data_IF_813973055605
#
_entry.id   IF_813973055605
#
_cell.length_a   1.000
_cell.length_b   1.000
_cell.length_c   1.000
_cell.angle_alpha   90.00
_cell.angle_beta   90.00
_cell.angle_gamma   90.00
#
_symmetry.space_group_name_H-M   'P 1'
#
loop_
_entity.id
_entity.type
_entity.pdbx_description
1 polymer ?
#
# COMPACT_ATOMS: atom_id res chain seq x y z
N UNK A 1 15.72 7.45 -18.23
CA UNK A 1 15.74 6.18 -18.18
C UNK A 1 14.70 6.03 -17.28
N UNK A 2 13.63 4.73 -18.20
CA UNK A 2 12.42 4.19 -17.57
C UNK A 2 13.27 3.04 -16.87
N UNK A 3 12.89 2.92 -15.47
CA UNK A 3 13.03 1.81 -15.04
C UNK A 3 11.97 1.04 -14.65
N UNK A 4 11.65 -0.21 -15.57
CA UNK A 4 10.14 -0.64 -15.14
C UNK A 4 10.53 -2.21 -14.03
N UNK A 5 10.23 -1.84 -12.73
CA UNK A 5 10.43 -2.90 -11.81
C UNK A 5 9.15 -4.15 -11.75
N UNK A 6 9.68 -5.39 -12.79
CA UNK A 6 8.84 -6.42 -12.71
C UNK A 6 9.00 -7.03 -12.05
N UNK A 7 7.99 -7.78 -11.11
CA UNK A 7 8.13 -8.59 -9.44
C UNK A 7 8.92 -8.67 -8.74
N UNK A 8 9.53 -10.23 -8.56
CA UNK A 8 11.01 -10.32 -7.49
C UNK A 8 12.20 -10.06 -8.25
N UNK A 9 11.48 -9.51 -9.42
CA UNK A 9 13.31 -10.01 -10.85
C UNK A 9 13.32 -8.63 -10.89
N UNK A 10 14.50 -8.45 -11.19
CA UNK A 10 15.39 -8.12 -12.40
C UNK A 10 14.73 -6.86 -12.96
N UNK A 11 15.72 -5.39 -11.90
CA UNK A 11 15.30 -4.40 -13.13
C UNK A 11 15.34 -4.14 -14.39
N UNK A 12 14.53 -4.60 -15.10
CA UNK A 12 14.83 -4.51 -16.81
C UNK A 12 14.64 -3.15 -17.75
N UNK A 13 15.22 -2.85 -17.87
CA UNK A 13 15.71 -1.36 -18.90
C UNK A 13 14.90 -1.74 -19.85
N UNK A 14 13.55 -1.61 -20.31
CA UNK A 14 13.20 -2.01 -21.93
C UNK A 14 13.10 -0.85 -22.84
N UNK A 15 13.14 0.85 -22.12
CA UNK A 15 12.85 1.78 -22.98
C UNK A 15 13.95 3.01 -21.98
N UNK A 16 14.92 3.65 -23.25
CA UNK A 16 15.80 4.59 -22.80
C UNK A 16 14.94 5.98 -23.21
N UNK A 17 14.50 7.04 -23.42
CA UNK A 17 14.24 8.42 -23.59
C UNK A 17 15.07 9.13 -22.78
N UNK A 18 15.90 9.74 -23.99
CA UNK A 18 16.81 10.32 -23.54
C UNK A 18 16.66 12.42 -24.10
N UNK A 19 17.68 13.20 -23.30
CA UNK A 19 16.79 14.45 -23.56
C UNK A 19 15.81 14.68 -23.46
N UNK A 20 14.97 14.51 -22.49
CA UNK A 20 13.78 14.92 -22.44
C UNK A 20 13.15 16.26 -21.51
N UNK A 21 13.11 17.23 -21.77
CA UNK A 21 12.43 18.44 -21.55
C UNK A 21 11.20 18.19 -20.38
N UNK A 22 11.56 18.73 -19.18
CA UNK A 22 10.78 18.62 -18.05
C UNK A 22 9.07 18.80 -18.48
N UNK A 23 8.59 19.74 -19.54
CA UNK A 23 7.16 19.28 -19.96
C UNK A 23 7.05 18.13 -20.89
N UNK A 24 7.90 17.40 -21.83
CA UNK A 24 7.62 16.23 -22.32
C UNK A 24 7.65 15.10 -21.21
N UNK A 25 7.86 15.02 -20.16
CA UNK A 25 8.29 14.18 -18.72
C UNK A 25 6.49 13.99 -19.01
N UNK A 26 5.86 15.08 -18.57
CA UNK A 26 4.39 14.56 -18.48
C UNK A 26 3.58 13.91 -19.81
N UNK A 27 4.05 14.30 -20.77
CA UNK A 27 3.80 13.87 -22.21
C UNK A 27 3.91 12.25 -22.22
N UNK A 28 4.89 11.58 -22.06
CA UNK A 28 5.56 10.47 -21.41
C UNK A 28 5.01 9.69 -20.60
N UNK A 29 4.43 10.34 -19.34
CA UNK A 29 3.51 9.32 -18.61
C UNK A 29 2.29 9.03 -19.65
N UNK A 30 1.65 10.20 -19.47
CA UNK A 30 0.34 10.14 -20.46
C UNK A 30 0.77 8.91 -21.47
N UNK A 31 1.56 9.19 -22.32
CA UNK A 31 1.36 7.77 -23.49
C UNK A 31 1.44 6.81 -22.60
N UNK A 32 2.65 6.46 -21.59
CA UNK A 32 2.31 5.43 -21.17
C UNK A 32 0.69 4.91 -20.63
N UNK A 33 0.13 5.56 -19.94
CA UNK A 33 -1.23 5.31 -19.57
C UNK A 33 -2.06 5.17 -20.37
N UNK A 34 -1.84 5.64 -21.52
CA UNK A 34 -2.86 5.45 -22.66
C UNK A 34 -2.66 4.48 -23.20
N UNK A 35 -1.14 3.64 -23.37
CA UNK A 35 -1.13 2.46 -23.70
C UNK A 35 -1.99 1.47 -22.43
N UNK A 36 -1.91 1.62 -21.60
CA UNK A 36 -2.66 0.93 -20.92
C UNK A 36 -1.73 0.48 -19.71
N UNK A 37 -0.42 1.19 -19.23
CA UNK A 37 0.42 0.99 -18.35
C UNK A 37 0.13 1.27 -17.19
N UNK A 38 0.50 0.80 -16.10
CA UNK A 38 0.11 1.57 -14.85
C UNK A 38 1.45 2.12 -14.32
N UNK A 39 1.49 3.24 -14.00
CA UNK A 39 2.80 4.07 -14.50
C UNK A 39 3.52 4.54 -12.74
N UNK A 40 4.23 4.37 -12.68
CA UNK A 40 4.95 5.02 -10.80
C UNK A 40 6.05 6.17 -11.58
N UNK A 41 5.68 7.24 -11.47
CA UNK A 41 6.82 8.23 -11.50
C UNK A 41 7.95 8.08 -10.76
N UNK A 42 8.79 8.50 -10.69
CA UNK A 42 9.89 8.73 -9.43
C UNK A 42 10.36 9.76 -10.34
N UNK A 43 10.93 11.06 -8.97
CA UNK A 43 11.92 11.76 -9.88
C UNK A 43 12.26 13.24 -8.17
N UNK A 44 12.71 13.85 -8.12
CA UNK A 44 13.30 14.89 -7.16
C UNK A 44 12.18 15.65 -6.91
N UNK A 45 11.32 15.86 -7.38
CA UNK A 45 10.26 16.85 -7.33
C UNK A 45 10.44 18.34 -7.63
N UNK A 46 11.43 19.28 -8.18
CA UNK A 46 11.42 19.99 -8.77
C UNK A 46 10.90 20.59 -9.99
N UNK A 47 12.00 19.69 -11.00
CA UNK A 47 11.74 19.74 -12.32
C UNK A 47 10.21 18.34 -12.65
N UNK A 48 10.64 17.72 -12.24
CA UNK A 48 9.45 16.44 -12.39
C UNK A 48 8.11 16.36 -11.78
N UNK A 49 7.87 17.46 -11.06
CA UNK A 49 6.44 17.93 -10.53
C UNK A 49 5.28 17.95 -10.97
N UNK A 50 5.28 18.20 -12.67
CA UNK A 50 3.87 17.67 -13.15
C UNK A 50 4.15 16.19 -13.91
N UNK A 51 5.19 15.74 -13.88
CA UNK A 51 5.22 14.28 -14.16
C UNK A 51 4.74 13.34 -12.99
N UNK A 52 5.10 13.85 -12.18
CA UNK A 52 5.28 12.98 -10.40
C UNK A 52 3.08 13.46 -10.14
N UNK A 53 2.77 14.41 -10.62
CA UNK A 53 1.49 14.95 -9.90
C UNK A 53 0.25 14.08 -11.34
N UNK A 54 1.06 13.37 -12.87
CA UNK A 54 -0.06 12.82 -13.79
C UNK A 54 0.14 11.65 -13.58
N UNK A 55 1.09 10.89 -13.02
CA UNK A 55 1.81 9.70 -13.04
C UNK A 55 0.63 8.80 -11.87
N UNK A 56 0.43 7.44 -12.09
CA UNK A 56 -1.18 6.86 -11.40
C UNK A 56 0.29 7.01 -9.54
N UNK A 57 1.07 6.27 -9.62
CA UNK A 57 1.64 7.24 -8.15
C UNK A 57 3.05 7.89 -8.50
N UNK A 58 3.25 9.22 -7.97
CA UNK A 58 4.20 9.89 -7.67
C UNK A 58 5.33 9.67 -6.30
N UNK A 59 6.36 8.75 -6.67
CA UNK A 59 7.14 9.62 -5.58
C UNK A 59 8.67 10.16 -6.14
N UNK A 60 8.48 11.22 -4.74
CA UNK A 60 9.26 12.44 -4.66
C UNK A 60 11.01 11.72 -3.86
N UNK A 61 11.88 11.96 -4.40
CA UNK A 61 13.42 11.84 -3.46
C UNK A 61 13.42 13.06 -3.23
N UNK A 62 14.16 12.82 -1.87
CA UNK A 62 14.73 14.53 -1.06
C UNK A 62 14.45 14.75 0.26
N UNK A 63 15.36 15.11 0.65
CA UNK A 63 15.20 15.69 2.29
C UNK A 63 14.55 17.28 2.57
N UNK A 64 13.74 17.66 1.41
CA UNK A 64 13.36 18.71 1.34
C UNK A 64 11.90 19.06 1.45
N UNK A 65 11.37 19.58 2.46
CA UNK A 65 9.91 19.80 2.95
C UNK A 65 9.29 20.36 1.66
N UNK A 66 9.52 21.28 0.22
CA UNK A 66 8.89 21.60 -0.43
C UNK A 66 8.59 20.76 -1.26
N UNK A 67 9.19 19.63 -1.72
CA UNK A 67 9.12 18.57 -2.35
C UNK A 67 7.61 17.72 -2.17
N UNK A 68 7.29 17.26 -0.93
CA UNK A 68 5.95 17.34 -0.43
C UNK A 68 4.67 17.79 -0.84
N UNK A 69 5.26 19.42 -1.02
CA UNK A 69 3.40 19.92 -1.46
C UNK A 69 3.28 20.04 -2.94
N UNK A 70 4.53 19.35 -3.89
CA UNK A 70 4.48 19.24 -5.31
C UNK A 70 3.52 18.27 -6.29
N UNK A 71 2.67 17.61 -5.67
CA UNK A 71 2.28 16.47 -6.05
C UNK A 71 2.49 15.14 -6.15
N UNK A 72 3.55 14.91 -5.72
CA UNK A 72 3.74 13.50 -4.87
C UNK A 72 3.22 12.64 -3.84
N UNK A 73 2.43 11.81 -4.04
CA UNK A 73 1.92 10.82 -3.53
C UNK A 73 2.72 9.98 -1.93
N UNK A 74 4.04 9.84 -2.83
CA UNK A 74 4.92 9.00 -1.85
C UNK A 74 6.20 10.14 -1.64
N UNK A 75 6.67 10.76 -0.10
CA UNK A 75 8.09 11.17 -0.34
C UNK A 75 9.01 10.35 0.42
N UNK A 76 10.44 9.83 -0.33
CA UNK A 76 11.59 9.51 0.22
C UNK A 76 12.29 10.30 0.64
N UNK A 77 12.32 10.23 2.15
CA UNK A 77 13.57 11.27 3.00
C UNK A 77 14.63 11.23 2.73
N UNK A 78 15.75 10.08 1.64
CA UNK A 78 16.74 9.70 1.57
C UNK A 78 16.48 9.46 0.56
N UNK A 79 17.80 9.99 -0.39
CA UNK A 79 18.30 10.20 -1.58
C UNK A 79 18.71 8.68 -2.37
N UNK A 80 17.82 7.94 -2.15
CA UNK A 80 18.49 6.62 -2.06
C UNK A 80 17.31 5.67 -3.16
N UNK A 81 17.79 5.62 -4.36
CA UNK A 81 16.48 4.83 -5.05
C UNK A 81 16.54 3.35 -4.80
N UNK A 82 16.90 2.18 -3.74
CA UNK A 82 16.94 1.28 -3.43
C UNK A 82 14.91 1.45 -2.39
N UNK A 83 15.14 2.79 -1.50
CA UNK A 83 14.00 3.41 -0.87
C UNK A 83 12.39 3.00 -1.78
N UNK A 84 12.76 2.96 -2.96
CA UNK A 84 11.53 2.93 -4.32
C UNK A 84 10.92 1.59 -3.80
N UNK A 85 12.03 0.78 -4.10
CA UNK A 85 11.54 -0.70 -3.91
C UNK A 85 11.58 -1.33 -2.34
N UNK A 86 11.94 -0.70 -1.48
CA UNK A 86 11.37 -1.02 -0.32
C UNK A 86 9.65 -0.29 0.15
N UNK A 87 10.06 0.69 -0.53
CA UNK A 87 8.44 1.53 -0.34
C UNK A 87 7.42 0.39 -0.81
N UNK A 88 7.32 -0.16 -2.12
CA UNK A 88 7.11 -0.91 -2.97
C UNK A 88 6.50 -2.47 -2.04
N UNK A 89 7.80 -2.62 -1.76
CA UNK A 89 7.48 -4.17 -0.96
C UNK A 89 6.87 -3.75 0.59
N UNK A 90 6.79 -2.54 1.17
CA UNK A 90 5.84 -2.40 2.49
C UNK A 90 4.87 -2.12 1.83
N UNK A 91 4.32 -1.49 1.07
CA UNK A 91 2.94 -1.17 0.32
C UNK A 91 2.34 -2.46 0.49
N UNK A 92 3.02 -3.40 -0.41
CA UNK A 92 2.27 -5.16 -0.35
C UNK A 92 2.45 -5.64 0.60
N UNK A 93 3.22 -5.51 1.75
CA UNK A 93 3.15 -5.90 3.21
C UNK A 93 2.13 -5.31 3.73
N UNK A 94 1.53 -3.94 3.63
CA UNK A 94 0.28 -3.28 4.43
C UNK A 94 -0.57 -3.72 3.79
N UNK A 95 -0.87 -3.78 2.58
CA UNK A 95 -2.01 -4.21 2.10
C UNK A 95 -2.03 -5.91 2.30
N UNK A 96 -1.65 -6.83 2.44
CA UNK A 96 -1.94 -8.01 2.75
C UNK A 96 -2.06 -7.96 4.15
N UNK A 97 -1.53 -7.15 5.46
CA UNK A 97 -2.07 -7.30 6.33
C UNK A 97 -3.33 -6.98 6.79
N UNK A 98 -4.09 -5.06 5.89
CA UNK A 98 -5.02 -4.71 5.76
C UNK A 98 -6.40 -6.08 5.27
N UNK A 99 -5.86 -6.67 4.24
CA UNK A 99 -6.57 -7.61 3.84
C UNK A 99 -6.64 -8.57 5.10
N UNK A 100 -5.81 -9.16 5.75
CA UNK A 100 -5.84 -10.10 6.86
C UNK A 100 -6.87 -9.62 8.50
N UNK A 101 -6.63 -8.37 8.50
CA UNK A 101 -7.28 -7.79 9.33
C UNK A 101 -8.91 -7.46 9.05
N UNK A 102 -9.31 -7.47 7.64
CA UNK A 102 -10.36 -7.15 7.24
C UNK A 102 -10.97 -8.50 7.44
N UNK A 103 -10.44 -9.80 7.07
CA UNK A 103 -10.68 -10.86 6.61
C UNK A 103 -11.02 -11.55 8.16
N UNK A 104 -10.34 -11.20 8.90
CA UNK A 104 -10.81 -11.47 10.37
C UNK A 104 -12.29 -10.89 11.05
N UNK A 105 -11.46 -9.62 11.07
CA UNK A 105 -13.43 -8.72 11.44
C UNK A 105 -14.29 -9.27 10.86
N UNK A 106 -14.19 -9.62 9.46
CA UNK A 106 -15.74 -10.26 9.08
C UNK A 106 -15.73 -11.29 9.24
N UNK A 107 -14.97 -12.24 9.70
CA UNK A 107 -15.50 -13.52 9.73
C UNK A 107 -15.79 -13.76 11.48
N UNK A 108 -15.08 -12.89 12.55
CA UNK A 108 -15.97 -12.77 13.45
C UNK A 108 -17.02 -12.48 13.65
N UNK A 109 -17.19 -11.47 12.77
CA UNK A 109 -18.89 -10.84 13.18
C UNK A 109 -19.82 -11.72 12.17
N UNK A 110 -19.45 -12.33 11.26
CA UNK A 110 -19.93 -13.61 10.68
C UNK A 110 -20.44 -14.66 11.35
N UNK A 111 -20.39 -14.57 12.37
CA UNK A 111 -19.97 -16.28 13.08
C UNK A 111 -21.17 -15.50 14.49
N UNK A 112 -20.38 -14.28 14.80
CA UNK A 112 -20.90 -13.72 16.14
C UNK A 112 -22.58 -13.34 16.03
N UNK A 113 -22.60 -12.58 15.02
CA UNK A 113 -23.82 -12.16 14.69
C UNK A 113 -25.15 -13.32 14.67
N UNK A 114 -25.03 -14.29 13.60
CA UNK A 114 -26.43 -15.19 13.97
C UNK A 114 -26.28 -15.74 15.72
N UNK A 115 -25.24 -15.87 16.03
CA UNK A 115 -24.82 -16.53 17.58
C UNK A 115 -25.73 -15.95 18.12
N UNK A 116 -24.93 -14.86 18.14
CA UNK A 116 -26.11 -13.80 19.32
C UNK A 116 -26.97 -13.31 18.65
N UNK A 117 -28.16 -13.63 17.23
CA UNK A 117 -29.11 -13.29 17.47
C UNK A 117 -30.20 -14.99 17.89
N UNK A 118 -29.73 -15.68 18.13
CA UNK A 118 -29.96 -17.15 18.54
C UNK A 118 -30.27 -17.81 17.55
N UNK A 119 -29.95 -18.14 16.40
CA UNK A 119 -30.44 -18.97 15.38
C UNK A 119 -30.25 -20.08 15.76
N UNK A 120 -28.96 -20.42 16.69
CA UNK A 120 -28.80 -22.11 17.15
C UNK A 120 -30.05 -22.18 18.16
N UNK A 121 -31.07 -21.57 19.20
CA UNK A 121 -31.43 -21.43 20.02
C UNK A 121 -32.03 -22.79 20.46
N UNK A 122 -33.11 -22.91 18.83
CA UNK A 122 -34.30 -23.93 18.33
C UNK A 122 -33.52 -25.37 18.42
N UNK A 123 -32.41 -25.15 18.00
CA UNK A 123 -31.06 -26.98 18.49
C UNK A 123 -30.74 -27.63 19.20
N UNK A 124 -30.03 -26.41 20.31
CA UNK A 124 -29.25 -25.81 21.60
C UNK A 124 -29.88 -25.74 22.80
N UNK A 125 -30.96 -25.12 22.78
CA UNK A 125 -31.49 -24.82 24.04
C UNK A 125 -30.57 -22.91 24.53
N UNK A 126 -29.61 -23.24 23.69
CA UNK A 126 -28.43 -22.46 24.29
C UNK A 126 -28.45 -20.48 23.45
N UNK A 127 -27.82 -19.72 24.41
CA UNK A 127 -28.41 -18.10 24.30
C UNK A 127 -26.64 -17.45 24.70
N UNK A 128 -26.31 -17.05 23.23
CA UNK A 128 -24.91 -15.97 23.93
C UNK A 128 -25.05 -14.91 24.83
N UNK A 129 -24.41 -14.80 26.06
CA UNK A 129 -24.94 -14.00 27.22
C UNK A 129 -24.37 -12.51 26.07
N UNK A 130 -25.01 -11.45 26.05
CA UNK A 130 -24.49 -9.97 26.16
C UNK A 130 -23.25 -9.65 26.10
N UNK A 131 -22.73 -10.42 27.53
CA UNK A 131 -20.90 -10.35 28.04
C UNK A 131 -20.06 -10.93 27.44
N UNK A 132 -20.34 -12.40 26.89
CA UNK A 132 -20.08 -13.20 25.90
C UNK A 132 -19.62 -11.83 24.64
N UNK A 133 -20.21 -11.40 23.72
CA UNK A 133 -20.48 -10.81 22.87
C UNK A 133 -19.44 -9.94 23.20
N UNK A 134 -19.92 -8.96 23.74
CA UNK A 134 -18.68 -7.63 24.16
C UNK A 134 -17.26 -7.89 24.40
N UNK A 135 -16.99 -9.47 24.99
CA UNK A 135 -15.87 -9.99 25.48
C UNK A 135 -15.11 -10.15 23.75
N UNK A 136 -15.78 -10.71 22.90
CA UNK A 136 -15.64 -11.45 21.69
C UNK A 136 -15.31 -10.64 20.94
N UNK A 137 -15.72 -9.07 20.87
CA UNK A 137 -15.70 -8.22 20.07
C UNK A 137 -13.93 -7.43 20.86
N UNK A 138 -13.78 -7.05 22.35
CA UNK A 138 -12.65 -6.46 22.43
C UNK A 138 -11.27 -7.86 22.34
N UNK A 139 -11.99 -8.91 22.25
CA UNK A 139 -10.79 -9.86 21.45
C UNK A 139 -10.60 -9.78 20.26
N UNK A 140 -11.35 -9.91 19.64
CA UNK A 140 -11.07 -9.28 17.62
C UNK A 140 -10.07 -8.01 17.84
N UNK A 141 -10.29 -6.93 18.20
CA UNK A 141 -9.78 -5.65 18.55
C UNK A 141 -8.62 -5.92 18.89
N UNK A 142 -8.45 -6.85 19.70
CA UNK A 142 -6.54 -7.13 20.18
C UNK A 142 -6.25 -7.87 19.63
N UNK A 143 -6.78 -8.91 18.57
CA UNK A 143 -6.36 -9.73 17.46
C UNK A 143 -5.80 -8.81 16.02
N UNK A 144 -6.76 -7.37 15.75
CA UNK A 144 -6.70 -6.72 14.66
C UNK A 144 -5.36 -5.88 15.21
N UNK A 145 -5.17 -5.10 16.37
CA UNK A 145 -4.07 -4.25 16.97
C UNK A 145 -3.06 -4.77 16.70
N UNK A 146 -2.91 -6.25 17.47
CA UNK A 146 -1.84 -7.44 17.34
C UNK A 146 -1.35 -7.64 16.12
N UNK A 147 -1.97 -7.76 15.35
CA UNK A 147 -1.50 -8.09 13.39
C UNK A 147 -1.28 -6.73 12.93
N UNK A 148 -1.50 -5.96 13.25
CA UNK A 148 -1.17 -4.53 12.92
C UNK A 148 0.07 -4.04 13.36
N UNK A 149 0.52 -4.51 14.43
CA UNK A 149 2.17 -4.66 14.54
C UNK A 149 3.04 -5.20 14.67
N UNK A 150 2.95 -6.09 14.44
CA UNK A 150 3.71 -6.86 13.16
C UNK A 150 4.25 -6.20 12.01
N UNK A 151 3.52 -5.25 11.68
CA UNK A 151 3.95 -4.41 10.52
C UNK A 151 5.14 -3.80 10.94
N UNK A 152 5.28 -3.01 12.21
CA UNK A 152 6.62 -2.83 12.44
C UNK A 152 7.72 -3.30 12.66
N UNK A 153 7.65 -4.77 12.65
CA UNK A 153 9.25 -5.51 12.73
C UNK A 153 9.27 -6.04 11.29
N UNK A 154 8.48 -5.52 10.06
CA UNK A 154 9.07 -5.30 8.52
C UNK A 154 10.24 -5.18 8.29
N UNK A 155 10.68 -6.07 7.46
CA UNK A 155 12.63 -6.32 7.73
C UNK A 155 12.22 -6.23 5.45
N UNK A 156 12.55 -5.34 4.69
CA UNK A 156 12.36 -5.42 3.35
C UNK A 156 13.76 -6.11 3.04
N UNK A 157 13.39 -7.44 2.40
CA UNK A 157 14.22 -8.29 1.18
C UNK A 157 15.22 -7.73 0.64
N UNK A 158 14.87 -6.17 -0.36
CA UNK A 158 15.63 -5.70 -0.82
C UNK A 158 16.42 -5.22 -0.49
N UNK A 159 17.02 -5.21 0.65
CA UNK A 159 18.21 -4.57 1.81
C UNK A 159 19.57 -5.52 1.57
N UNK A 160 19.47 -6.80 0.99
CA UNK A 160 20.97 -7.54 0.80
C UNK A 160 21.32 -7.99 -0.70
#
# INVERSE_FOLDING_TARGET
IGVRLVGSEMCIRDRVIADVLPADKERHVSELQDAGSKVAMVGDGINDSPALARADVGLAIGTGADIAKEGAAVVLMRSDLMDVARAIELSRATIRNIKQDLFWALFYNGIGIPLAAGVFFPLTGWQLSPMFGTAAMSLSSVCVVSNALRLKSFKPKVAK
#
